data_IF_414536206774
#
_entry.id   IF_414536206774
#
_cell.length_a   1.000
_cell.length_b   1.000
_cell.length_c   1.000
_cell.angle_alpha   90.00
_cell.angle_beta   90.00
_cell.angle_gamma   90.00
#
_symmetry.space_group_name_H-M   'P 1'
#
loop_
_entity.id
_entity.type
_entity.pdbx_description
1 polymer ?
#
# COMPACT_ATOMS: atom_id res chain seq x y z
N UNK A 1 8.36 -3.88 -6.21
CA UNK A 1 8.01 -3.65 -4.96
C UNK A 1 8.86 -2.74 -3.91
N UNK A 2 9.93 -2.89 -3.49
CA UNK A 2 10.39 -1.74 -2.43
C UNK A 2 10.19 -0.91 -2.49
N UNK A 3 10.65 0.22 -3.96
CA UNK A 3 10.17 1.66 -4.45
C UNK A 3 8.63 1.65 -4.41
N UNK A 4 7.76 0.85 -4.53
CA UNK A 4 6.71 0.96 -4.30
C UNK A 4 6.15 1.53 -3.07
N UNK A 5 6.66 0.78 -2.17
CA UNK A 5 6.46 0.61 -0.32
C UNK A 5 6.86 1.84 -0.02
N UNK A 6 8.26 2.64 -0.44
CA UNK A 6 9.06 3.47 -0.33
C UNK A 6 8.52 4.85 -0.34
N UNK A 7 7.85 4.79 -1.52
CA UNK A 7 6.98 5.64 -1.93
C UNK A 7 5.82 6.44 -1.28
N UNK A 8 5.45 5.18 -1.02
CA UNK A 8 3.89 5.26 -0.16
C UNK A 8 3.97 5.79 1.10
N UNK A 9 5.66 5.65 2.25
CA UNK A 9 5.47 6.52 3.31
C UNK A 9 5.55 7.62 3.48
N UNK A 10 5.45 8.38 4.08
CA UNK A 10 5.61 9.81 4.35
C UNK A 10 7.29 10.58 4.13
N UNK A 11 8.54 9.75 4.52
CA UNK A 11 9.41 9.78 4.20
C UNK A 11 9.93 8.43 3.99
N UNK A 12 11.44 8.52 3.20
CA UNK A 12 12.31 7.21 3.26
C UNK A 12 12.89 7.60 4.71
N UNK A 13 13.35 5.61 4.77
CA UNK A 13 14.05 5.52 6.39
C UNK A 13 15.30 5.23 5.64
N UNK A 14 16.14 5.47 6.59
CA UNK A 14 17.90 5.63 6.72
C UNK A 14 18.47 4.93 7.73
N UNK A 15 19.77 4.22 7.75
CA UNK A 15 20.70 3.77 8.80
C UNK A 15 21.21 4.59 9.59
N UNK A 16 21.52 5.73 8.60
CA UNK A 16 23.00 6.77 9.33
C UNK A 16 22.86 7.95 8.28
N UNK A 17 22.19 9.05 9.33
CA UNK A 17 21.55 10.26 8.79
C UNK A 17 23.10 11.30 9.57
N UNK A 18 23.48 12.23 8.60
CA UNK A 18 23.90 13.31 9.05
C UNK A 18 22.60 14.17 9.54
N UNK A 19 23.37 15.28 10.30
CA UNK A 19 22.20 16.48 10.54
C UNK A 19 21.58 16.93 9.28
N UNK A 20 21.95 17.31 8.55
CA UNK A 20 21.17 18.07 7.15
C UNK A 20 20.50 17.00 6.51
N UNK A 21 20.74 15.80 6.34
CA UNK A 21 19.97 14.68 5.91
C UNK A 21 18.56 14.33 6.86
N UNK A 22 18.67 14.61 8.10
CA UNK A 22 18.16 14.51 9.32
C UNK A 22 17.15 15.60 9.11
N UNK A 23 17.48 16.45 8.80
CA UNK A 23 16.78 17.82 8.35
C UNK A 23 15.89 17.16 7.57
N UNK A 24 16.13 17.01 6.50
CA UNK A 24 15.53 17.06 4.78
C UNK A 24 14.77 15.66 5.09
N UNK A 25 14.49 14.60 6.10
CA UNK A 25 13.79 13.39 6.20
C UNK A 25 12.72 14.15 6.89
N UNK A 26 12.96 14.54 8.44
CA UNK A 26 11.92 15.15 9.23
C UNK A 26 11.02 16.14 8.49
N UNK A 27 11.70 16.97 7.48
CA UNK A 27 10.47 18.07 6.92
C UNK A 27 9.91 17.40 5.77
N UNK A 28 10.45 16.30 5.14
CA UNK A 28 9.55 15.48 4.37
C UNK A 28 8.36 14.94 4.85
N UNK A 29 8.31 14.14 5.70
CA UNK A 29 7.90 14.02 6.80
C UNK A 29 6.81 14.24 6.69
N UNK A 30 7.00 15.46 7.42
CA UNK A 30 6.04 16.64 8.38
C UNK A 30 5.62 17.21 7.18
N UNK A 31 6.03 16.93 5.84
CA UNK A 31 5.04 18.03 4.68
C UNK A 31 4.21 17.33 3.90
N UNK A 32 4.54 15.96 3.88
CA UNK A 32 3.77 14.87 3.87
C UNK A 32 3.27 13.95 4.57
N UNK A 33 2.71 13.87 5.87
CA UNK A 33 1.93 13.00 6.36
C UNK A 33 0.86 12.10 5.62
N UNK A 34 0.65 10.83 6.37
CA UNK A 34 -0.08 9.94 5.62
C UNK A 34 -0.44 8.91 6.90
N UNK A 35 -1.70 8.87 7.16
CA UNK A 35 -2.32 7.94 8.09
C UNK A 35 -2.09 6.70 7.25
N UNK A 36 -2.33 5.36 8.50
CA UNK A 36 -2.30 4.05 8.07
C UNK A 36 -2.72 4.15 6.57
N UNK A 37 -3.82 3.82 6.29
CA UNK A 37 -4.72 4.02 4.99
C UNK A 37 -4.40 4.34 3.90
N UNK A 38 -3.67 5.94 3.95
CA UNK A 38 -3.38 6.41 3.47
C UNK A 38 -2.06 5.84 2.12
N UNK A 39 -1.31 5.26 3.34
CA UNK A 39 0.07 4.19 2.93
C UNK A 39 -0.35 2.79 2.43
N UNK A 40 -1.64 1.94 2.49
CA UNK A 40 -2.19 1.17 1.74
C UNK A 40 -3.11 1.77 0.45
N UNK A 41 -3.15 2.84 0.20
CA UNK A 41 -3.93 3.36 -1.19
C UNK A 41 -2.50 3.72 -1.55
N UNK A 42 -1.61 3.88 -1.48
CA UNK A 42 -0.63 4.58 -2.15
C UNK A 42 0.58 3.32 -2.68
N UNK A 43 0.50 2.58 -1.61
CA UNK A 43 1.20 1.41 -2.20
C UNK A 43 0.52 0.54 -3.66
N UNK A 44 -0.89 0.39 -3.63
CA UNK A 44 -1.97 0.36 -4.57
C UNK A 44 -2.15 0.81 -5.92
N UNK A 45 -1.51 2.11 -5.31
CA UNK A 45 -1.74 3.35 -7.17
C UNK A 45 -0.31 2.85 -7.33
N UNK A 46 0.68 3.27 -6.77
CA UNK A 46 1.81 2.81 -7.00
C UNK A 46 2.22 0.88 -7.56
N UNK A 47 1.38 0.27 -7.57
CA UNK A 47 1.74 -0.99 -7.43
C UNK A 47 1.18 -1.16 -8.88
N UNK A 48 -0.42 -0.90 -9.22
CA UNK A 48 -1.07 -0.77 -10.48
C UNK A 48 0.17 -0.11 -11.73
N UNK A 49 0.32 1.39 -11.38
CA UNK A 49 1.12 2.28 -12.17
C UNK A 49 2.48 1.47 -12.53
N UNK A 50 3.29 0.40 -11.99
CA UNK A 50 4.25 -0.34 -11.72
C UNK A 50 4.62 -1.19 -12.58
N UNK A 51 3.53 -1.97 -12.28
CA UNK A 51 3.33 -3.32 -13.17
C UNK A 51 1.83 -3.43 -13.74
N UNK A 52 1.67 -2.31 -14.57
CA UNK A 52 0.83 -2.40 -15.67
C UNK A 52 0.89 -3.62 -16.48
N UNK A 53 1.37 -4.50 -16.99
CA UNK A 53 1.47 -5.42 -17.57
C UNK A 53 1.07 -7.08 -16.57
N UNK A 54 0.94 -7.03 -15.40
CA UNK A 54 0.76 -7.91 -14.58
C UNK A 54 -0.78 -8.49 -15.04
N UNK A 55 -1.35 -9.95 -15.17
CA UNK A 55 -2.54 -9.76 -15.77
C UNK A 55 -3.52 -9.75 -14.56
N UNK A 56 -4.83 -9.63 -15.20
CA UNK A 56 -6.09 -8.88 -14.37
C UNK A 56 -6.70 -9.81 -12.74
N UNK A 57 -5.97 -11.22 -13.55
CA UNK A 57 -6.39 -12.29 -12.24
C UNK A 57 -5.61 -12.16 -11.21
N UNK A 58 -4.21 -11.49 -11.41
CA UNK A 58 -3.19 -11.32 -10.21
C UNK A 58 -3.56 -10.61 -9.27
N UNK A 59 -3.12 -11.21 -7.64
CA UNK A 59 -3.73 -10.91 -6.50
C UNK A 59 -2.60 -10.60 -5.98
N UNK A 60 -2.95 -9.01 -5.19
CA UNK A 60 -2.41 -8.39 -4.52
C UNK A 60 -3.08 -8.01 -3.23
N UNK A 61 -1.94 -8.18 -2.54
CA UNK A 61 -2.23 -7.76 -0.66
C UNK A 61 -1.19 -7.06 -0.74
N UNK A 62 -1.55 -5.36 0.11
CA UNK A 62 -1.47 -4.17 0.69
C UNK A 62 -1.79 -3.99 2.18
N UNK A 63 -0.50 -4.59 3.14
CA UNK A 63 -0.55 -4.22 4.10
C UNK A 63 0.10 -3.40 5.22
N UNK A 64 -0.15 -2.44 6.09
CA UNK A 64 0.12 -1.51 6.90
C UNK A 64 0.06 -1.29 8.12
N UNK A 65 1.32 -1.47 9.11
CA UNK A 65 0.71 -0.82 10.54
C UNK A 65 1.68 -0.24 11.08
N UNK A 66 0.99 0.60 11.50
CA UNK A 66 1.74 1.93 12.41
C UNK A 66 1.70 1.39 13.80
N UNK A 67 3.17 1.87 14.15
CA UNK A 67 3.43 1.26 15.79
C UNK A 67 3.05 2.99 16.41
N UNK A 68 2.13 2.85 17.29
CA UNK A 68 1.72 4.27 17.55
C UNK A 68 2.46 4.53 18.93
N UNK A 69 2.68 5.62 19.19
CA UNK A 69 3.57 6.68 20.58
C UNK A 69 2.67 7.09 21.40
N UNK A 70 1.59 7.35 21.16
CA UNK A 70 0.21 7.72 22.22
C UNK A 70 -0.93 6.84 22.27
N UNK A 71 -0.78 5.54 21.75
CA UNK A 71 -1.80 4.85 22.00
C UNK A 71 -0.83 3.55 22.29
N UNK A 72 -1.67 2.62 23.39
CA UNK A 72 -1.46 0.93 23.78
C UNK A 72 -1.69 0.19 22.84
N UNK A 73 -2.03 0.35 21.20
CA UNK A 73 -2.34 -0.74 20.46
C UNK A 73 -1.47 0.10 19.02
N UNK A 74 -1.47 -0.89 18.28
CA UNK A 74 -1.03 0.02 17.03
C UNK A 74 -2.13 -0.21 16.20
N UNK A 75 -2.30 0.23 15.06
CA UNK A 75 -3.07 0.80 14.01
C UNK A 75 -2.54 -0.09 12.80
N UNK A 76 -3.35 -1.09 12.21
CA UNK A 76 -3.64 -1.76 10.84
C UNK A 76 -4.28 -1.28 9.93
N UNK A 77 -4.24 -1.09 8.76
CA UNK A 77 -4.89 -0.96 7.41
C UNK A 77 -4.01 -2.42 6.50
N UNK A 78 -5.03 -2.65 5.82
CA UNK A 78 -4.84 -3.76 5.00
C UNK A 78 -5.87 -3.95 3.26
N UNK A 79 -5.81 -3.97 2.23
CA UNK A 79 -6.77 -3.88 1.33
C UNK A 79 -6.26 -5.10 0.39
N UNK A 80 -6.60 -5.90 -0.33
CA UNK A 80 -6.56 -7.06 -1.25
C UNK A 80 -7.38 -7.31 -2.30
N UNK A 81 -7.15 -7.52 -3.54
CA UNK A 81 -8.13 -7.29 -4.53
C UNK A 81 -7.05 -7.88 -5.61
N UNK A 82 -7.50 -8.01 -6.89
CA UNK A 82 -7.14 -8.73 -8.28
C UNK A 82 -6.74 -7.47 -8.93
N UNK A 83 -5.42 -7.31 -9.92
CA UNK A 83 -5.15 -6.50 -10.38
C UNK A 83 -6.00 -5.98 -11.53
N UNK A 84 -6.87 -6.92 -12.38
CA UNK A 84 -8.32 -6.07 -12.79
C UNK A 84 -9.35 -4.79 -12.14
N UNK A 85 -9.64 -5.54 -11.25
CA UNK A 85 -10.38 -4.95 -10.07
C UNK A 85 -9.01 -3.50 -9.32
N UNK A 86 -8.58 -3.53 -9.38
CA UNK A 86 -7.64 -2.71 -8.84
C UNK A 86 -7.31 -1.41 -9.42
N UNK A 87 -7.71 -1.92 -11.62
CA UNK A 87 -7.25 -0.85 -12.28
C UNK A 87 -8.70 -0.10 -12.43
N UNK A 88 -9.61 -0.56 -12.58
CA UNK A 88 -11.09 -0.36 -12.24
C UNK A 88 -11.59 0.86 -11.01
N UNK A 89 -11.43 0.06 -10.16
CA UNK A 89 -11.46 0.98 -8.67
C UNK A 89 -10.93 2.65 -8.97
N UNK A 90 -9.32 2.47 -9.58
CA UNK A 90 -8.46 3.89 -9.98
C UNK A 90 -8.96 4.59 -11.34
N UNK A 91 -10.16 4.10 -12.18
CA UNK A 91 -10.42 4.33 -13.10
C UNK A 91 -12.28 5.08 -12.54
N UNK A 92 -12.71 4.43 -12.09
CA UNK A 92 -14.46 4.50 -12.14
C UNK A 92 -14.36 5.35 -10.28
N UNK A 93 -13.29 5.01 -9.74
CA UNK A 93 -13.84 5.26 -8.08
C UNK A 93 -14.99 4.45 -7.61
N UNK A 94 -15.31 3.34 -8.23
CA UNK A 94 -16.22 2.10 -7.77
C UNK A 94 -15.08 0.98 -6.79
N UNK A 95 -15.32 1.32 -5.79
CA UNK A 95 -14.69 0.03 -4.98
C UNK A 95 -15.51 -0.94 -5.53
N UNK A 96 -14.44 -2.19 -5.74
CA UNK A 96 -14.44 -3.59 -6.29
C UNK A 96 -15.04 -4.43 -4.54
N UNK A 97 -15.06 -5.52 -4.31
CA UNK A 97 -15.47 -6.34 -3.20
C UNK A 97 -14.24 -6.81 -3.07
N UNK A 98 -13.65 -6.61 -1.46
CA UNK A 98 -12.28 -7.25 -0.82
C UNK A 98 -12.62 -8.79 -0.86
N UNK A 99 -11.32 -9.25 -1.66
CA UNK A 99 -11.17 -10.68 -1.42
C UNK A 99 -10.05 -11.09 -0.33
N UNK A 100 -10.50 -12.15 0.72
CA UNK A 100 -9.34 -12.01 1.22
C UNK A 100 -8.27 -13.66 0.81
N UNK A 101 -7.06 -13.35 1.44
CA UNK A 101 -5.84 -14.06 1.05
C UNK A 101 -6.34 -15.50 1.21
N UNK A 102 -6.87 -15.92 2.24
CA UNK A 102 -7.91 -17.28 2.44
C UNK A 102 -8.44 -17.88 1.38
N UNK A 103 -9.70 -16.94 1.32
CA UNK A 103 -10.40 -17.20 -0.30
C UNK A 103 -9.98 -17.56 -1.75
N UNK A 104 -8.91 -16.55 -1.98
CA UNK A 104 -8.27 -16.88 -3.03
C UNK A 104 -7.33 -17.87 -3.02
N UNK A 105 -6.86 -17.83 -1.76
CA UNK A 105 -6.03 -19.68 -2.06
C UNK A 105 -6.75 -20.83 -2.30
N UNK A 106 -8.00 -20.41 -1.33
CA UNK A 106 -8.96 -21.62 -1.59
C UNK A 106 -9.80 -21.85 -3.19
N UNK A 107 -9.29 -20.79 -3.79
CA UNK A 107 -9.76 -20.94 -5.54
C UNK A 107 -11.04 -20.59 -5.42
N UNK A 108 -12.01 -20.06 -4.42
CA UNK A 108 -13.24 -20.04 -4.12
C UNK A 108 -13.56 -18.53 -4.85
N UNK A 109 -12.80 -17.58 -5.52
CA UNK A 109 -12.68 -16.36 -5.88
C UNK A 109 -11.67 -15.91 -6.96
N UNK A 110 -10.67 -17.35 -7.58
CA UNK A 110 -10.28 -16.73 -8.26
C UNK A 110 -11.00 -16.55 -9.94
N UNK A 111 -10.45 -15.60 -10.39
CA UNK A 111 -10.79 -15.05 -11.58
C UNK A 111 -9.94 -16.09 -12.78
N UNK A 112 -10.72 -16.86 -13.66
CA UNK A 112 -10.46 -17.32 -14.36
C UNK A 112 -9.84 -19.23 -14.48
N UNK A 113 -10.39 -19.59 -12.84
CA UNK A 113 -10.49 -20.88 -13.21
C UNK A 113 -12.21 -21.40 -13.84
#
# INVERSE_FOLDING_TARGET
>A
LVRVVERAMSSETYDLLKRPDELFVILRAHRNPRFVEDVVREMLAGAVALYSDLPDDTFILARQVNFESIHKHNVLAERSATMGDLRRELADGAAARAISLSAWLDGQLSPGR
#
